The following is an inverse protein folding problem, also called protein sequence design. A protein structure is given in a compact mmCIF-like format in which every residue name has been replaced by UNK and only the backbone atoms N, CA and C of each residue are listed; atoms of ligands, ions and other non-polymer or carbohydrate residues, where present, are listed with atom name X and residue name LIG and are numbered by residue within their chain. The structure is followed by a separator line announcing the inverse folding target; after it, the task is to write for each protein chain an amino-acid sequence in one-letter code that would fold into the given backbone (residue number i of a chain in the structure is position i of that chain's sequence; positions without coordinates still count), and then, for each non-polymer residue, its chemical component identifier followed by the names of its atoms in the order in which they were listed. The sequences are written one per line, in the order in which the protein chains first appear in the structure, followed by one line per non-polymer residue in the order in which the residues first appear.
data_IF_447199874700
#
_entry.id   IF_447199874700
#
_cell.length_a   1.000
_cell.length_b   1.000
_cell.length_c   1.000
_cell.angle_alpha   90.00
_cell.angle_beta   90.00
_cell.angle_gamma   90.00
#
_symmetry.space_group_name_H-M   'P 1'
#
loop_
_entity.id
_entity.type
_entity.pdbx_description
1 polymer ?
#
# COMPACT_ATOMS: atom_id res chain seq x y z
N UNK A 1 2.14 -18.73 17.83
CA UNK A 1 2.04 -18.45 17.43
C UNK A 1 1.49 -17.93 17.28
N UNK A 2 1.39 -17.83 16.52
CA UNK A 2 1.02 -17.45 16.49
C UNK A 2 0.89 -16.61 15.64
N UNK A 3 0.72 -17.02 15.80
CA UNK A 3 0.64 -16.17 15.15
C UNK A 3 0.23 -15.29 14.35
N UNK A 4 0.69 -15.51 13.17
CA UNK A 4 0.35 -14.08 12.81
C UNK A 4 -0.63 -15.15 11.70
N UNK A 5 -1.81 -14.91 11.74
CA UNK A 5 -2.21 -15.25 10.37
C UNK A 5 -2.63 -14.92 9.64
N UNK A 6 -1.90 -14.86 8.44
CA UNK A 6 -2.13 -14.72 7.39
C UNK A 6 -2.10 -13.33 6.65
N UNK A 7 -1.18 -12.83 7.80
CA UNK A 7 -1.01 -11.78 7.61
C UNK A 7 -0.50 -11.01 6.32
N UNK A 8 -0.92 -10.19 5.98
CA UNK A 8 0.24 -9.69 4.73
C UNK A 8 1.49 -9.25 5.08
N UNK A 9 2.54 -9.74 3.97
CA UNK A 9 4.44 -9.43 4.24
C UNK A 9 4.60 -8.32 3.64
N UNK A 10 3.83 -7.39 3.18
CA UNK A 10 4.39 -6.41 2.23
C UNK A 10 5.28 -5.36 2.86
N UNK A 11 6.19 -5.17 2.10
CA UNK A 11 7.50 -4.28 2.85
C UNK A 11 7.09 -2.51 1.83
N UNK A 12 7.01 -1.95 2.52
CA UNK A 12 6.88 -0.42 2.46
C UNK A 12 8.55 0.39 2.64
N UNK A 13 9.12 0.48 1.05
CA UNK A 13 10.44 1.08 1.68
C UNK A 13 10.67 2.85 2.49
N UNK A 14 11.15 3.19 2.86
CA UNK A 14 11.62 4.26 3.36
C UNK A 14 10.94 5.15 2.48
N UNK A 15 11.42 5.26 1.40
CA UNK A 15 11.46 6.14 0.05
C UNK A 15 9.82 6.29 -0.78
N UNK A 16 9.18 5.12 -0.03
CA UNK A 16 7.52 5.21 -0.74
C UNK A 16 6.85 5.08 0.84
N UNK A 17 7.02 5.02 1.87
CA UNK A 17 7.02 5.41 2.90
C UNK A 17 6.45 6.89 3.00
N UNK A 18 8.10 7.74 2.82
CA UNK A 18 7.69 9.05 2.74
C UNK A 18 6.52 10.01 1.41
N UNK A 19 6.71 9.04 0.69
CA UNK A 19 5.77 9.64 -0.79
C UNK A 19 4.69 9.07 -0.21
N UNK A 20 4.07 8.26 0.10
CA UNK A 20 2.40 8.48 1.01
C UNK A 20 2.40 9.02 1.77
N UNK A 21 3.20 9.69 2.24
CA UNK A 21 2.88 10.88 3.91
C UNK A 21 2.85 11.97 3.39
N UNK A 22 3.94 12.53 2.09
CA UNK A 22 3.38 13.68 1.42
C UNK A 22 2.29 13.69 1.00
N UNK A 23 1.64 12.64 0.02
CA UNK A 23 0.26 13.01 -0.43
C UNK A 23 -0.79 12.82 0.72
N UNK A 24 -0.19 12.44 1.53
CA UNK A 24 -1.98 12.45 2.95
C UNK A 24 -1.70 13.41 3.29
N UNK A 25 -0.13 14.34 3.34
CA UNK A 25 -0.73 15.89 3.10
C UNK A 25 -0.90 16.82 2.54
N UNK A 26 -0.52 16.52 1.25
CA UNK A 26 -1.39 17.30 0.08
C UNK A 26 -2.66 17.31 0.22
N UNK A 27 -3.61 15.92 0.26
CA UNK A 27 -5.09 16.34 -0.07
C UNK A 27 -5.60 16.51 1.36
N UNK A 28 -4.77 16.58 2.69
CA UNK A 28 -5.22 17.33 4.13
C UNK A 28 -5.66 15.89 5.00
N UNK A 29 -5.03 14.81 4.62
CA UNK A 29 -5.81 13.91 5.38
C UNK A 29 -5.55 13.85 6.63
N UNK A 30 -6.25 13.71 7.90
CA UNK A 30 -6.15 13.00 8.82
C UNK A 30 -5.41 12.27 9.32
N UNK A 31 -5.45 12.14 10.64
CA UNK A 31 -4.48 11.06 11.19
C UNK A 31 -5.71 9.53 10.85
N UNK A 32 -5.21 8.46 10.66
CA UNK A 32 -5.67 7.30 10.62
C UNK A 32 -5.67 6.70 9.12
N UNK A 33 -5.56 8.27 8.05
CA UNK A 33 -5.50 8.16 7.11
C UNK A 33 -4.58 7.00 6.24
N UNK A 34 -4.79 6.53 5.11
CA UNK A 34 -3.36 5.52 4.54
C UNK A 34 -3.89 5.76 2.94
N UNK A 35 -2.25 5.37 2.46
CA UNK A 35 -2.49 4.92 1.03
C UNK A 35 -3.61 3.85 1.31
N UNK A 36 -5.12 3.66 0.32
CA UNK A 36 -5.54 2.49 0.16
C UNK A 36 -5.48 2.00 -1.61
N UNK A 37 -4.91 0.48 -1.62
CA UNK A 37 -4.18 0.04 -3.00
C UNK A 37 -5.69 -1.06 -3.60
N UNK A 38 -6.38 -1.24 -4.31
CA UNK A 38 -7.30 -2.13 -4.71
C UNK A 38 -6.99 -2.97 -5.51
N UNK A 39 -7.65 -4.02 -5.66
CA UNK A 39 -7.22 -4.88 -6.83
C UNK A 39 -8.29 -5.76 -7.55
N UNK A 40 -8.14 -5.43 -8.99
CA UNK A 40 -9.56 -5.78 -9.59
C UNK A 40 -8.77 -6.69 -10.63
N UNK A 41 -9.72 -7.87 -10.58
CA UNK A 41 -9.08 -8.91 -11.74
C UNK A 41 -9.35 -8.68 -12.53
N UNK A 42 -8.96 -8.86 -13.78
CA UNK A 42 -8.89 -9.17 -15.20
C UNK A 42 -8.42 -9.95 -15.92
N UNK A 43 -9.36 -11.25 -16.04
CA UNK A 43 -8.17 -12.41 -16.91
C UNK A 43 -7.37 -12.90 -15.78
N UNK A 44 -6.26 -12.77 -16.77
CA UNK A 44 -4.64 -13.49 -15.82
C UNK A 44 -4.48 -12.48 -15.27
N UNK A 45 -4.65 -10.91 -15.20
CA UNK A 45 -3.89 -10.38 -14.31
C UNK A 45 -4.66 -9.46 -13.39
N UNK A 46 -4.13 -8.38 -12.83
CA UNK A 46 -4.57 -7.71 -11.68
C UNK A 46 -4.06 -6.53 -11.93
N UNK A 47 -5.44 -5.51 -12.02
CA UNK A 47 -4.66 -3.94 -11.97
C UNK A 47 -4.97 -3.62 -10.71
N UNK A 48 -3.91 -2.63 -9.97
CA UNK A 48 -4.09 -1.93 -8.91
C UNK A 48 -4.23 -0.83 -9.02
N UNK A 49 -5.29 0.06 -8.10
CA UNK A 49 -5.19 1.31 -7.92
C UNK A 49 -5.03 1.68 -6.32
N UNK A 50 -4.42 2.95 -6.63
CA UNK A 50 -3.55 3.39 -5.34
C UNK A 50 -4.66 4.92 -5.65
N UNK A 51 -5.16 5.07 -3.66
CA UNK A 51 -5.99 6.22 -3.63
C UNK A 51 -6.12 6.40 -2.48
N UNK A 52 -6.32 7.87 -2.17
CA UNK A 52 -5.84 8.05 -0.31
C UNK A 52 -7.21 8.08 0.07
N UNK A 53 -7.47 7.62 1.41
CA UNK A 53 -8.77 6.73 2.25
C UNK A 53 -8.45 7.30 3.24
N UNK A 54 -9.46 7.82 4.25
CA UNK A 54 -9.23 8.04 5.42
C UNK A 54 -9.02 7.18 6.49
N UNK A 55 -9.44 5.76 6.06
CA UNK A 55 -8.99 4.90 7.26
C UNK A 55 -9.29 3.17 6.69
N UNK A 56 -9.15 2.09 7.00
CA UNK A 56 -9.05 0.66 6.51
C UNK A 56 -10.63 0.37 6.43
N UNK A 57 -11.48 -0.14 5.36
CA UNK A 57 -12.76 -0.59 5.06
C UNK A 57 -12.89 -1.86 5.65
N UNK A 58 -13.78 -2.31 6.10
CA UNK A 58 -14.18 -3.80 6.59
C UNK A 58 -13.12 -4.56 5.74
N UNK A 59 -12.23 -5.83 6.47
CA UNK A 59 -11.30 -6.72 5.50
C UNK A 59 -10.27 -6.14 4.60
N UNK A 60 -10.41 -4.84 4.71
CA UNK A 60 -9.23 -4.66 4.81
C UNK A 60 -7.87 -4.95 5.20
N UNK A 61 -6.71 -5.39 4.89
CA UNK A 61 -5.37 -5.53 5.69
C UNK A 61 -4.71 -3.95 5.87
N UNK A 62 -4.12 -4.03 6.79
CA UNK A 62 -3.13 -2.73 7.03
C UNK A 62 -2.13 -2.99 7.63
N UNK A 63 -1.14 -2.30 6.56
CA UNK A 63 0.45 -2.26 7.02
C UNK A 63 1.00 -0.90 7.32
N UNK A 64 1.65 -1.24 8.11
CA UNK A 64 1.85 0.66 8.80
C UNK A 64 3.54 0.16 8.79
N UNK A 65 4.17 1.14 7.72
CA UNK A 65 6.44 0.77 8.19
C UNK A 65 5.95 2.07 8.13
N UNK A 66 7.28 2.72 8.92
CA UNK A 66 7.91 4.30 8.78
C UNK A 66 6.86 5.25 8.99
N UNK A 67 5.98 4.94 9.59
CA UNK A 67 5.02 6.10 9.39
C UNK A 67 3.87 5.89 8.82
N UNK A 68 3.70 5.38 8.00
CA UNK A 68 2.87 4.93 6.61
C UNK A 68 1.59 4.30 6.73
N UNK A 69 0.62 4.38 6.52
CA UNK A 69 -0.30 3.23 6.54
C UNK A 69 -1.16 3.04 5.20
N UNK A 70 -0.71 1.64 5.25
CA UNK A 70 -1.18 1.25 3.64
C UNK A 70 -2.70 0.27 3.71
N UNK A 71 -3.34 0.38 3.18
CA UNK A 71 -4.70 -0.33 2.92
C UNK A 71 -4.96 -1.29 1.95
N UNK A 72 -5.31 -2.85 2.26
CA UNK A 72 -5.46 -3.87 0.93
C UNK A 72 -6.24 -4.09 0.93
N UNK A 73 -7.42 -4.26 -0.17
CA UNK A 73 -8.35 -5.16 -0.20
C UNK A 73 -8.24 -6.36 0.08
N UNK A 74 -8.59 -7.14 -0.60
CA UNK A 74 -8.36 -8.72 -0.48
C UNK A 74 -7.65 -9.12 -1.88
N UNK A 75 -8.18 -8.64 -3.13
CA UNK A 75 -7.49 -9.01 -4.33
C UNK A 75 -5.58 -8.27 -4.14
N UNK A 76 -6.08 -6.95 -3.85
CA UNK A 76 -4.72 -6.69 -3.52
C UNK A 76 -3.30 -7.17 -2.60
N UNK A 77 -4.04 -7.69 -1.61
CA UNK A 77 -3.54 -8.30 -0.56
C UNK A 77 -2.76 -9.48 -1.09
N UNK A 78 -3.57 -10.24 -2.09
CA UNK A 78 -3.09 -11.49 -2.48
C UNK A 78 -1.87 -10.87 -3.36
N UNK A 79 -2.34 -9.90 -4.08
CA UNK A 79 -1.04 -10.09 -5.15
C UNK A 79 0.52 -9.13 -4.57
N UNK A 80 0.07 -8.74 -3.41
CA UNK A 80 0.85 -8.10 -2.67
C UNK A 80 1.92 -8.75 -1.37
N UNK A 81 1.32 -9.85 -1.04
CA UNK A 81 1.76 -11.04 -0.25
C UNK A 81 3.25 -10.69 -0.59
N UNK A 82 4.44 -10.62 0.56
CA UNK A 82 5.55 -11.07 -0.13
C UNK A 82 6.35 -10.28 -1.08
N UNK A 83 5.84 -8.90 -1.41
CA UNK A 83 6.14 -8.16 -2.28
C UNK A 83 6.77 -6.95 -1.69
N UNK A 84 7.38 -5.95 -1.94
CA UNK A 84 8.16 -4.57 -1.68
C UNK A 84 7.75 -3.56 -2.40
N UNK A 85 6.93 -2.44 -1.92
CA UNK A 85 6.21 -1.41 -2.46
C UNK A 85 7.28 -0.04 -2.26
N UNK A 86 8.10 0.16 -3.45
CA UNK A 86 9.15 1.09 -3.56
C UNK A 86 8.25 2.44 -4.17
N UNK A 87 9.15 3.27 -4.04
CA UNK A 87 8.97 5.00 -5.17
C UNK A 87 9.71 5.35 -6.09
N UNK A 88 9.74 5.72 -7.22
CA UNK A 88 10.98 6.40 -8.00
C UNK A 88 10.28 7.71 -7.99
N UNK A 89 11.00 8.91 -8.00
CA UNK A 89 10.65 10.07 -8.11
C UNK A 89 11.02 10.51 -9.50
N UNK A 90 10.31 11.26 -9.85
CA UNK A 90 10.92 11.87 -11.09
C UNK A 90 9.75 13.20 -11.79
N UNK A 91 10.95 14.03 -11.24
CA UNK A 91 9.88 15.95 -11.09
C UNK A 91 9.04 15.84 -10.26
N UNK A 92 7.95 16.40 -10.74
CA UNK A 92 6.82 16.44 -9.65
C UNK A 92 6.00 15.07 -9.78
N UNK A 93 6.80 13.92 -10.45
CA UNK A 93 5.63 12.72 -10.13
C UNK A 93 6.69 11.32 -9.35
N UNK A 94 5.50 10.47 -8.78
CA UNK A 94 5.86 10.08 -8.24
C UNK A 94 5.70 8.32 -8.82
N UNK A 95 6.62 7.71 -9.39
CA UNK A 95 6.09 6.05 -9.46
C UNK A 95 6.36 5.12 -8.96
N UNK A 96 5.26 4.50 -8.46
CA UNK A 96 5.05 3.30 -7.41
C UNK A 96 5.53 2.04 -7.90
N UNK A 97 6.61 0.89 -7.67
CA UNK A 97 6.80 0.03 -8.27
C UNK A 97 7.10 -0.97 -7.09
N UNK A 98 6.61 -2.47 -7.77
CA UNK A 98 6.17 -3.40 -6.96
C UNK A 98 7.56 -4.67 -7.06
N UNK A 99 8.26 -4.60 -6.38
CA UNK A 99 9.41 -5.62 -6.46
C UNK A 99 8.75 -7.10 -5.63
N UNK A 100 9.41 -8.36 -6.26
CA UNK A 100 9.27 -9.61 -5.01
C UNK A 100 10.76 -9.53 -4.19
N UNK A 101 9.90 -10.04 -3.02
CA UNK A 101 11.03 -10.37 -1.94
C UNK A 101 11.92 -11.41 -2.00
N UNK A 102 13.31 -11.36 -2.16
CA UNK A 102 13.90 -12.36 -2.05
C UNK A 102 14.32 -13.58 -0.86
#
# INVERSE_FOLDING_TARGET
MLGDQGGVMLVVTEQAADAIKGILEENGAGDGAGLRITGDAEGDETALEFAVADGPEDGDAVVMQSGASVFLDSAAADVLAERVLDVEEHGDHFHFSLDEQE
#
